data_IF_360382021444
#
_entry.id   IF_360382021444
#
_cell.length_a   1.000
_cell.length_b   1.000
_cell.length_c   1.000
_cell.angle_alpha   90.00
_cell.angle_beta   90.00
_cell.angle_gamma   90.00
#
_symmetry.space_group_name_H-M   'P 1'
#
loop_
_entity.id
_entity.type
_entity.pdbx_description
1 polymer ?
#
# COMPACT_ATOMS: atom_id res chain seq x y z
N UNK A 1 32.51 1.40 -17.89
CA UNK A 1 31.84 0.84 -17.49
C UNK A 1 30.46 1.55 -17.65
N UNK A 2 28.95 0.99 -18.09
CA UNK A 2 27.81 1.72 -18.19
C UNK A 2 27.03 1.02 -16.93
N UNK A 3 26.35 0.85 -16.17
CA UNK A 3 25.83 0.58 -14.92
C UNK A 3 24.62 1.51 -14.98
N UNK A 4 22.93 0.38 -15.03
CA UNK A 4 21.99 0.94 -15.12
C UNK A 4 21.25 0.22 -13.82
N UNK A 5 20.51 0.84 -13.02
CA UNK A 5 20.10 1.19 -11.70
C UNK A 5 19.10 2.45 -11.72
N UNK A 6 18.14 1.77 -11.08
CA UNK A 6 16.76 3.11 -10.35
C UNK A 6 16.99 3.37 -8.82
N UNK A 7 18.37 2.29 -8.57
CA UNK A 7 18.60 2.26 -6.89
C UNK A 7 19.68 3.41 -6.52
N UNK A 8 19.33 4.40 -5.97
CA UNK A 8 19.70 5.82 -5.46
C UNK A 8 21.34 5.62 -4.85
N UNK A 9 21.59 4.66 -3.88
CA UNK A 9 22.28 4.18 -2.71
C UNK A 9 23.56 3.58 -3.57
N UNK A 10 23.17 2.87 -4.87
CA UNK A 10 24.11 2.02 -5.68
C UNK A 10 24.52 2.95 -6.77
N UNK A 11 23.92 3.83 -7.19
CA UNK A 11 24.18 5.03 -8.35
C UNK A 11 24.94 5.79 -7.58
N UNK A 12 25.35 6.64 -6.50
CA UNK A 12 26.10 7.15 -5.84
C UNK A 12 26.96 6.85 -5.35
N UNK A 13 27.23 5.09 -5.00
CA UNK A 13 28.23 4.26 -4.27
C UNK A 13 29.44 3.63 -5.46
N UNK A 14 28.95 3.99 -6.78
CA UNK A 14 29.76 3.54 -7.80
C UNK A 14 30.55 4.33 -9.16
N UNK A 15 29.34 5.41 -9.05
CA UNK A 15 29.28 5.83 -10.43
C UNK A 15 29.97 7.32 -10.09
N UNK A 16 31.01 7.65 -11.39
CA UNK A 16 31.92 8.72 -11.54
C UNK A 16 30.62 10.05 -12.02
N UNK A 17 29.85 9.56 -12.97
CA UNK A 17 28.32 10.54 -13.54
C UNK A 17 27.07 9.53 -13.86
N UNK A 18 26.32 10.29 -13.70
CA UNK A 18 25.03 9.58 -13.44
C UNK A 18 24.03 10.38 -15.07
N UNK A 19 23.45 9.88 -15.72
CA UNK A 19 22.55 10.35 -16.95
C UNK A 19 21.70 9.24 -16.56
N UNK A 20 20.44 10.76 -16.77
CA UNK A 20 18.88 10.44 -15.84
C UNK A 20 18.06 10.50 -17.57
N UNK A 21 17.85 9.20 -17.60
CA UNK A 21 16.67 9.05 -18.92
C UNK A 21 15.13 8.65 -18.00
N UNK A 22 13.89 9.54 -18.99
CA UNK A 22 13.05 9.30 -18.81
C UNK A 22 12.46 9.50 -19.59
N UNK A 23 10.89 8.26 -20.01
CA UNK A 23 10.22 8.27 -20.77
C UNK A 23 10.98 7.85 -22.10
N UNK A 24 12.22 7.38 -22.22
CA UNK A 24 12.67 7.16 -23.19
C UNK A 24 13.39 8.70 -23.85
N UNK A 25 13.78 9.82 -22.85
CA UNK A 25 14.25 11.03 -23.63
C UNK A 25 15.54 11.32 -22.01
N UNK A 26 16.45 11.43 -22.53
CA UNK A 26 17.76 12.11 -22.15
C UNK A 26 17.38 13.20 -21.44
N UNK A 27 17.05 13.72 -20.25
CA UNK A 27 17.17 14.55 -19.20
C UNK A 27 18.34 15.27 -18.31
N UNK A 28 19.43 14.63 -18.54
CA UNK A 28 20.95 15.66 -18.27
C UNK A 28 21.72 14.25 -17.54
N UNK A 29 23.36 14.78 -17.38
CA UNK A 29 24.08 13.97 -16.86
C UNK A 29 24.63 15.20 -15.70
N UNK A 30 24.94 14.17 -14.57
CA UNK A 30 25.32 15.05 -13.48
C UNK A 30 26.36 14.32 -13.14
N UNK A 31 27.58 15.52 -12.21
CA UNK A 31 28.64 14.68 -11.74
C UNK A 31 28.28 14.02 -10.18
N UNK A 32 28.46 12.99 -10.17
CA UNK A 32 28.01 12.28 -8.83
C UNK A 32 28.60 12.63 -7.72
N UNK A 33 29.60 13.04 -7.46
CA UNK A 33 30.63 14.33 -6.44
C UNK A 33 29.82 15.29 -6.31
N UNK A 34 28.99 16.06 -6.78
CA UNK A 34 28.85 17.30 -6.56
C UNK A 34 27.36 17.64 -7.07
N UNK A 35 26.32 16.64 -6.68
CA UNK A 35 25.14 16.41 -6.71
C UNK A 35 24.81 15.33 -6.07
N UNK A 36 23.35 15.78 -5.55
CA UNK A 36 22.20 14.94 -4.33
C UNK A 36 21.26 14.07 -5.24
N UNK A 37 20.58 13.43 -3.99
CA UNK A 37 19.41 12.65 -4.72
C UNK A 37 18.17 13.20 -5.15
N UNK A 38 18.09 14.71 -4.41
CA UNK A 38 17.02 15.08 -5.23
C UNK A 38 16.86 15.90 -6.47
N UNK A 39 18.15 16.03 -6.47
CA UNK A 39 18.58 16.91 -7.77
C UNK A 39 18.60 15.70 -8.97
N UNK A 40 18.51 14.61 -9.18
CA UNK A 40 18.52 13.13 -9.95
C UNK A 40 17.04 12.84 -9.75
N UNK A 41 16.55 12.92 -8.36
CA UNK A 41 15.02 12.93 -8.70
C UNK A 41 14.33 13.89 -9.57
N UNK A 42 14.95 15.12 -9.09
CA UNK A 42 14.31 16.72 -10.22
C UNK A 42 14.11 15.82 -11.63
N UNK A 43 15.45 15.82 -12.23
CA UNK A 43 15.57 15.21 -13.71
C UNK A 43 14.61 13.90 -13.77
N UNK A 44 14.25 13.08 -12.81
CA UNK A 44 13.64 11.59 -12.99
C UNK A 44 12.10 12.28 -13.17
N UNK A 45 11.63 12.70 -12.67
CA UNK A 45 10.13 12.85 -11.92
C UNK A 45 9.83 14.02 -12.96
N UNK A 46 10.54 15.14 -12.99
CA UNK A 46 10.61 16.78 -13.26
C UNK A 46 10.09 17.65 -12.15
N UNK A 47 9.54 17.47 -11.17
CA UNK A 47 9.46 17.66 -9.79
C UNK A 47 10.33 17.68 -8.80
N UNK A 48 10.46 18.50 -7.96
CA UNK A 48 10.98 18.39 -6.36
C UNK A 48 10.31 16.84 -6.07
N UNK A 49 10.87 15.83 -5.30
CA UNK A 49 9.88 15.25 -4.46
C UNK A 49 10.15 15.72 -3.05
N UNK A 50 9.08 16.69 -3.43
CA UNK A 50 8.91 17.24 -1.79
C UNK A 50 8.53 16.19 -1.24
N UNK A 51 8.60 15.84 -0.40
CA UNK A 51 8.08 14.64 0.89
C UNK A 51 7.27 15.73 2.08
N UNK A 52 7.38 16.99 2.11
CA UNK A 52 5.95 17.32 2.31
C UNK A 52 4.75 17.31 2.40
N UNK A 53 4.66 16.87 3.49
CA UNK A 53 2.81 16.64 4.36
C UNK A 53 1.91 17.73 3.81
N UNK A 54 2.22 18.00 2.74
CA UNK A 54 1.02 19.01 2.71
C UNK A 54 -0.13 17.98 2.54
N UNK A 55 -0.39 17.15 3.54
CA UNK A 55 -1.90 16.67 3.88
C UNK A 55 -3.00 17.62 4.10
N UNK A 56 -3.81 18.06 2.83
CA UNK A 56 -5.09 18.39 3.63
C UNK A 56 -5.78 17.96 4.65
N UNK A 57 -6.01 18.30 6.22
CA UNK A 57 -6.76 17.83 6.85
C UNK A 57 -8.28 17.00 6.94
N UNK A 58 -8.42 15.96 6.40
CA UNK A 58 -9.67 15.63 6.37
C UNK A 58 -9.61 14.97 7.56
N UNK A 59 -10.87 15.66 8.25
CA UNK A 59 -11.42 15.02 9.31
C UNK A 59 -12.15 13.66 9.35
N UNK A 60 -11.30 12.99 9.99
CA UNK A 60 -11.91 11.19 9.91
C UNK A 60 -13.58 11.54 10.42
N UNK A 61 -14.05 10.13 9.29
CA UNK A 61 -15.31 9.86 10.04
C UNK A 61 -15.77 9.18 10.82
N UNK A 62 -16.71 8.09 10.86
CA UNK A 62 -16.93 7.12 11.80
C UNK A 62 -15.62 6.00 11.52
N UNK A 63 -15.89 4.95 12.80
CA UNK A 63 -15.04 4.36 12.89
C UNK A 63 -15.54 2.91 11.75
N UNK A 64 -14.03 2.53 10.98
CA UNK A 64 -14.81 1.64 9.93
C UNK A 64 -13.93 -0.13 10.62
N UNK A 65 -13.24 0.13 10.80
CA UNK A 65 -12.50 -1.37 12.08
C UNK A 65 -11.93 -0.25 13.41
N UNK A 66 -12.51 -1.85 14.37
CA UNK A 66 -12.10 -1.65 15.30
C UNK A 66 -11.31 -2.65 15.48
N UNK A 67 -10.33 -3.04 16.11
CA UNK A 67 -9.61 -4.64 17.17
C UNK A 67 -9.26 -4.04 18.77
N UNK A 68 -9.40 -5.13 19.25
CA UNK A 68 -9.24 -5.28 20.44
C UNK A 68 -8.17 -6.51 20.93
N UNK A 69 -7.35 -6.24 21.62
CA UNK A 69 -6.80 -7.52 21.69
C UNK A 69 -6.24 -8.54 21.14
N UNK A 70 -6.44 -8.44 19.80
CA UNK A 70 -5.73 -9.14 18.73
C UNK A 70 -4.74 -10.28 18.74
N UNK A 71 -4.61 -11.79 18.90
CA UNK A 71 -3.55 -12.31 18.57
C UNK A 71 -3.50 -12.92 18.02
N UNK A 72 -2.35 -13.97 17.25
CA UNK A 72 -2.23 -14.91 16.37
C UNK A 72 -0.43 -15.40 16.69
N UNK A 73 -1.00 -16.39 17.55
CA UNK A 73 0.38 -17.20 18.27
C UNK A 73 1.45 -16.67 18.51
N UNK A 74 2.55 -16.98 18.16
CA UNK A 74 3.75 -16.44 18.49
C UNK A 74 3.83 -15.14 17.16
N UNK A 75 2.92 -15.16 16.04
CA UNK A 75 3.30 -13.80 15.09
C UNK A 75 2.89 -12.48 16.01
N UNK A 76 1.74 -11.98 16.43
CA UNK A 76 1.62 -11.47 17.38
C UNK A 76 0.68 -11.24 18.31
N UNK A 77 0.30 -10.36 19.20
CA UNK A 77 0.24 -10.77 20.91
C UNK A 77 -0.47 -9.13 21.21
N UNK A 78 -2.10 -9.36 21.58
CA UNK A 78 -2.21 -8.70 22.60
C UNK A 78 -2.31 -6.35 21.77
N UNK A 79 -2.73 -6.84 20.18
CA UNK A 79 -2.64 -5.86 18.78
C UNK A 79 -4.44 -5.01 19.26
N UNK A 80 -4.22 -3.74 19.22
CA UNK A 80 -5.90 -3.03 19.29
C UNK A 80 -5.08 -1.42 19.07
N UNK A 81 -6.13 -1.22 18.01
CA UNK A 81 -6.26 0.03 16.70
C UNK A 81 -7.55 0.01 16.22
N UNK A 82 -7.68 1.34 16.08
CA UNK A 82 -8.62 1.46 15.15
C UNK A 82 -8.48 2.20 13.80
N UNK A 83 -9.21 2.31 12.86
CA UNK A 83 -9.42 2.77 11.46
C UNK A 83 -10.41 3.67 11.63
N UNK A 84 -10.73 4.64 10.59
CA UNK A 84 -12.02 5.95 10.25
C UNK A 84 -11.95 5.78 8.92
N UNK A 85 -13.35 6.59 8.46
CA UNK A 85 -14.06 6.71 7.41
C UNK A 85 -12.81 7.85 7.13
N UNK A 86 -12.11 7.93 5.83
CA UNK A 86 -11.02 8.88 4.88
C UNK A 86 -9.89 8.82 5.41
N UNK A 87 -9.34 7.71 6.59
CA UNK A 87 -8.02 8.11 7.01
C UNK A 87 -7.21 6.72 6.48
N UNK A 88 -6.08 7.14 6.51
CA UNK A 88 -4.67 6.50 6.20
C UNK A 88 -4.05 6.54 7.65
N UNK A 89 -4.24 5.02 8.18
CA UNK A 89 -3.33 4.51 9.52
C UNK A 89 -2.13 3.92 8.48
N UNK A 90 -1.13 4.22 8.78
CA UNK A 90 0.61 3.47 8.52
C UNK A 90 0.94 2.71 9.76
N UNK A 91 0.96 1.62 9.11
CA UNK A 91 1.53 0.62 10.20
C UNK A 91 3.74 0.38 9.86
N UNK A 92 4.90 0.48 10.56
CA UNK A 92 5.84 0.62 10.41
C UNK A 92 6.55 0.04 11.49
N UNK A 93 7.21 -1.10 11.14
CA UNK A 93 8.12 -1.94 11.62
C UNK A 93 9.18 -2.37 11.38
N UNK A 94 10.57 -3.21 12.08
CA UNK A 94 11.29 -4.04 11.19
C UNK A 94 10.85 -5.53 10.72
N UNK A 95 11.69 -5.67 9.84
CA UNK A 95 11.16 -7.13 9.00
C UNK A 95 10.63 -8.00 10.14
N UNK A 96 9.69 -8.92 9.91
CA UNK A 96 9.22 -10.04 11.27
C UNK A 96 8.53 -8.83 12.30
N UNK A 97 7.97 -7.94 12.49
CA UNK A 97 7.09 -7.19 13.56
C UNK A 97 6.00 -7.57 13.54
N UNK A 98 5.22 -8.55 12.70
CA UNK A 98 4.05 -8.67 12.97
C UNK A 98 3.16 -7.77 11.97
N UNK A 99 3.58 -7.20 11.12
CA UNK A 99 2.45 -6.37 10.30
C UNK A 99 2.00 -7.19 9.13
N UNK A 100 2.39 -7.37 8.04
CA UNK A 100 1.85 -8.57 7.38
C UNK A 100 0.56 -9.36 7.95
N UNK A 101 1.11 -10.08 9.37
CA UNK A 101 0.40 -11.13 9.41
C UNK A 101 -0.39 -10.83 10.51
N UNK A 102 -1.10 -9.31 10.78
CA UNK A 102 -1.98 -8.88 11.18
C UNK A 102 -3.34 -8.29 10.13
N UNK A 103 -2.42 -7.83 8.66
CA UNK A 103 -2.91 -7.71 7.26
C UNK A 103 -3.88 -9.17 6.80
N UNK A 104 -2.89 -10.12 7.22
CA UNK A 104 -3.63 -11.89 6.69
C UNK A 104 -4.84 -11.98 7.54
N UNK A 105 -4.50 -11.89 9.08
CA UNK A 105 -5.23 -11.96 10.14
C UNK A 105 -6.82 -11.59 9.80
N UNK A 106 -6.78 -10.14 9.56
CA UNK A 106 -7.91 -9.03 8.94
C UNK A 106 -8.78 -9.72 7.64
N UNK A 107 -7.96 -10.36 6.66
CA UNK A 107 -8.22 -10.55 5.53
C UNK A 107 -8.84 -12.10 5.12
N UNK A 108 -8.39 -12.85 7.16
CA UNK A 108 -9.00 -14.58 7.26
C UNK A 108 -8.48 -15.58 6.37
N UNK A 109 -6.88 -14.84 6.17
CA UNK A 109 -5.42 -15.86 5.76
C UNK A 109 -4.71 -16.75 6.84
N UNK A 110 -5.05 -16.25 8.45
CA UNK A 110 -4.94 -16.52 9.26
C UNK A 110 -5.85 -16.52 10.68
N UNK A 111 -5.93 -17.32 11.64
CA UNK A 111 -7.09 -17.90 12.74
C UNK A 111 -6.45 -17.07 13.54
N UNK A 112 -7.20 -15.99 14.42
CA UNK A 112 -6.56 -15.28 15.69
C UNK A 112 -6.62 -16.39 16.70
N UNK A 113 -5.92 -16.20 17.52
CA UNK A 113 -6.16 -17.31 19.01
C UNK A 113 -6.61 -16.50 20.04
N UNK A 114 -6.76 -15.02 20.07
CA UNK A 114 -7.85 -14.20 20.93
C UNK A 114 -8.26 -12.61 20.57
N UNK A 115 -8.93 -12.25 21.13
CA UNK A 115 -9.03 -10.86 20.75
C UNK A 115 -10.62 -11.07 19.90
N UNK A 116 -10.65 -8.90 19.41
CA UNK A 116 -11.92 -9.11 18.91
C UNK A 116 -11.95 -8.18 18.08
N UNK A 117 -12.69 -8.63 16.94
CA UNK A 117 -12.52 -7.69 15.35
C UNK A 117 -14.08 -7.06 15.15
N UNK A 118 -14.13 -5.49 14.84
CA UNK A 118 -15.43 -4.81 14.97
C UNK A 118 -15.54 -4.21 13.60
N UNK A 119 -16.18 -4.47 12.55
CA UNK A 119 -16.47 -3.69 10.99
C UNK A 119 -17.78 -3.06 11.25
N UNK A 120 -17.58 -1.66 11.36
CA UNK A 120 -18.60 -0.51 11.57
C UNK A 120 -19.51 -0.69 12.75
N UNK A 121 -19.08 -1.49 14.05
CA UNK A 121 -19.32 -1.60 15.17
C UNK A 121 -19.76 -2.69 15.24
N UNK A 122 -19.83 -3.46 14.36
CA UNK A 122 -20.62 -5.19 14.55
C UNK A 122 -19.03 -5.60 14.84
N UNK A 123 -19.41 -6.60 16.35
CA UNK A 123 -17.98 -7.84 16.17
C UNK A 123 -18.45 -9.14 14.79
N UNK A 124 -17.42 -9.14 14.35
CA UNK A 124 -17.43 -10.01 13.21
C UNK A 124 -16.13 -10.91 13.42
N UNK A 125 -16.37 -12.27 12.85
CA UNK A 125 -15.64 -13.23 12.86
C UNK A 125 -15.22 -13.84 11.15
N UNK A 126 -13.96 -13.10 10.67
CA UNK A 126 -13.22 -13.85 9.87
C UNK A 126 -12.50 -14.61 9.13
N UNK A 127 -13.45 -15.86 9.14
CA UNK A 127 -12.69 -17.13 8.31
C UNK A 127 -12.38 -17.59 7.73
N UNK A 128 -12.20 -16.36 6.37
CA UNK A 128 -11.50 -16.80 5.25
C UNK A 128 -11.32 -15.67 4.24
N UNK A 129 -10.48 -15.57 3.23
CA UNK A 129 -10.71 -14.43 2.48
C UNK A 129 -12.00 -13.83 1.62
N UNK A 130 -12.90 -14.96 1.12
CA UNK A 130 -14.22 -14.98 0.71
C UNK A 130 -15.23 -14.05 1.94
N UNK A 131 -15.07 -14.55 3.03
CA UNK A 131 -15.63 -13.73 4.33
C UNK A 131 -15.30 -12.57 4.38
N UNK A 132 -13.95 -12.34 4.21
CA UNK A 132 -13.39 -10.77 4.36
C UNK A 132 -14.18 -10.19 3.07
N UNK A 133 -14.05 -10.45 1.99
CA UNK A 133 -14.24 -9.45 0.60
C UNK A 133 -16.04 -9.15 1.26
N UNK A 134 -16.52 -10.34 1.15
CA UNK A 134 -18.27 -9.98 1.54
C UNK A 134 -18.50 -9.18 2.60
N UNK A 135 -17.65 -9.19 3.84
CA UNK A 135 -17.92 -8.10 4.78
C UNK A 135 -16.86 -6.65 4.50
N UNK A 136 -16.83 -6.53 3.00
CA UNK A 136 -16.54 -5.30 2.58
C UNK A 136 -14.72 -5.15 3.18
N UNK A 137 -13.88 -6.12 2.94
CA UNK A 137 -11.87 -6.11 3.65
C UNK A 137 -11.60 -6.82 2.15
N UNK A 138 -10.62 -5.86 1.73
CA UNK A 138 -9.74 -6.29 0.96
C UNK A 138 -8.53 -6.06 1.05
N UNK A 139 -7.79 -6.82 0.60
CA UNK A 139 -6.31 -6.85 0.58
C UNK A 139 -5.27 -6.58 -0.64
N UNK A 140 -4.53 -5.66 -0.87
CA UNK A 140 -3.24 -5.68 -1.74
C UNK A 140 -2.26 -5.99 -1.09
N UNK A 141 -1.98 -6.81 -1.53
CA UNK A 141 -1.09 -8.03 -0.76
C UNK A 141 0.67 -7.84 -1.51
N UNK A 142 1.35 -7.79 -0.52
CA UNK A 142 3.23 -7.41 -0.61
C UNK A 142 3.56 -8.29 -2.45
N UNK A 143 3.55 -9.44 -2.60
CA UNK A 143 4.13 -9.51 -3.91
C UNK A 143 2.97 -9.49 -4.98
N UNK A 144 2.69 -8.44 -5.42
CA UNK A 144 2.24 -8.49 -6.77
C UNK A 144 1.93 -9.53 -7.94
N UNK A 145 3.40 -9.74 -7.89
CA UNK A 145 3.79 -10.93 -9.14
C UNK A 145 3.33 -12.70 -8.51
N UNK A 146 3.68 -12.53 -7.51
CA UNK A 146 2.69 -13.74 -6.99
C UNK A 146 1.58 -13.97 -6.45
N UNK A 147 0.95 -13.10 -5.67
CA UNK A 147 -0.04 -12.78 -4.63
C UNK A 147 -1.09 -12.12 -5.63
N UNK A 148 -0.78 -11.11 -6.13
CA UNK A 148 -1.36 -10.51 -6.87
C UNK A 148 -2.51 -10.25 -7.65
N UNK A 149 -1.39 -11.00 -8.69
CA UNK A 149 -1.97 -10.67 -10.11
C UNK A 149 -1.67 -12.22 -11.08
N UNK A 150 -2.53 -12.85 -11.78
CA UNK A 150 -2.32 -13.52 -12.89
C UNK A 150 -1.74 -13.19 -13.70
N UNK A 151 -0.29 -13.70 -13.91
CA UNK A 151 0.63 -12.59 -14.79
C UNK A 151 0.31 -12.99 -16.22
N UNK A 152 -0.29 -14.36 -16.93
CA UNK A 152 -0.36 -14.58 -18.07
C UNK A 152 -2.01 -14.37 -18.41
N UNK A 153 -2.61 -13.82 -17.69
CA UNK A 153 -4.23 -13.12 -18.42
C UNK A 153 -4.08 -11.51 -18.57
N UNK A 154 -4.75 -11.47 -19.23
CA UNK A 154 -5.38 -9.50 -19.53
C UNK A 154 -5.40 -9.10 -18.43
N UNK A 155 -5.73 -7.71 -18.68
CA UNK A 155 -5.59 -6.16 -17.46
C UNK A 155 -7.10 -6.88 -17.17
N UNK A 156 -7.94 -7.17 -18.29
CA UNK A 156 -9.57 -6.88 -17.78
C UNK A 156 -9.65 -7.82 -16.85
N UNK A 157 -9.09 -9.24 -17.78
CA UNK A 157 -9.40 -10.36 -16.51
C UNK A 157 -8.79 -10.51 -15.03
N UNK A 158 -7.45 -9.60 -14.84
CA UNK A 158 -7.54 -9.66 -13.83
C UNK A 158 -8.15 -8.58 -12.52
N UNK A 159 -8.78 -7.33 -13.10
CA UNK A 159 -9.31 -6.27 -12.46
C UNK A 159 -11.04 -7.11 -12.40
N UNK A 160 -11.24 -8.10 -12.94
CA UNK A 160 -12.90 -8.87 -13.11
C UNK A 160 -12.74 -9.63 -12.01
N UNK A 161 -11.22 -10.70 -11.90
CA UNK A 161 -11.37 -11.75 -11.14
C UNK A 161 -12.12 -12.14 -9.87
N UNK A 162 -12.15 -11.18 -8.90
CA UNK A 162 -13.08 -11.74 -7.94
C UNK A 162 -14.43 -10.64 -7.21
N UNK A 163 -15.27 -10.33 -8.74
CA UNK A 163 -16.17 -10.55 -9.18
C UNK A 163 -16.52 -11.75 -10.07
N UNK A 164 -16.22 -12.53 -10.68
CA UNK A 164 -16.62 -13.15 -12.01
C UNK A 164 -17.79 -14.11 -11.23
N UNK A 165 -18.08 -14.48 -10.04
CA UNK A 165 -19.38 -14.65 -9.71
C UNK A 165 -20.68 -14.09 -10.00
N UNK A 166 -20.33 -12.63 -9.85
CA UNK A 166 -21.62 -11.69 -10.34
C UNK A 166 -21.51 -11.19 -11.23
N UNK A 167 -20.46 -11.57 -12.49
CA UNK A 167 -20.38 -11.40 -13.52
C UNK A 167 -21.26 -12.71 -14.75
N UNK A 168 -21.76 -14.32 -13.97
CA UNK A 168 -21.83 -14.95 -14.91
C UNK A 168 -23.34 -15.10 -14.83
N UNK A 169 -23.69 -15.73 -16.04
CA UNK A 169 -25.05 -16.14 -15.95
C UNK A 169 -25.43 -17.13 -16.68
N UNK A 170 -25.22 -18.28 -15.77
CA UNK A 170 -25.30 -19.53 -16.65
C UNK A 170 -24.36 -19.95 -16.42
N UNK A 171 -23.55 -20.75 -17.52
CA UNK A 171 -22.39 -21.00 -17.58
C UNK A 171 -21.19 -20.04 -18.39
N UNK A 172 -21.80 -18.85 -18.49
CA UNK A 172 -21.07 -17.86 -19.36
C UNK A 172 -20.70 -16.52 -18.49
N UNK A 173 -19.56 -16.02 -18.87
CA UNK A 173 -19.31 -14.43 -18.16
C UNK A 173 -19.42 -14.05 -19.04
N UNK A 174 -19.71 -12.52 -18.10
CA UNK A 174 -20.48 -11.44 -19.16
C UNK A 174 -19.12 -10.56 -19.80
N UNK A 175 -18.84 -10.89 -20.66
CA UNK A 175 -17.41 -10.26 -21.70
C UNK A 175 -18.16 -8.62 -21.20
N UNK A 176 -19.36 -7.87 -21.35
CA UNK A 176 -19.10 -6.67 -22.02
C UNK A 176 -19.34 -6.12 -20.37
N UNK A 177 -19.72 -6.89 -19.33
CA UNK A 177 -19.46 -6.73 -18.07
C UNK A 177 -17.64 -6.53 -17.12
N UNK A 178 -17.37 -7.19 -17.62
CA UNK A 178 -15.71 -7.40 -17.27
C UNK A 178 -14.61 -5.87 -17.91
N UNK A 179 -15.41 -5.99 -19.34
CA UNK A 179 -15.05 -4.94 -20.20
C UNK A 179 -15.22 -3.44 -19.26
N UNK A 180 -16.62 -3.49 -18.89
CA UNK A 180 -17.29 -2.23 -18.38
C UNK A 180 -16.87 -1.71 -17.24
N UNK A 181 -16.10 -2.85 -15.95
CA UNK A 181 -15.52 -2.81 -14.92
C UNK A 181 -13.87 -2.48 -15.36
N UNK A 182 -13.41 -3.18 -16.30
CA UNK A 182 -11.83 -2.74 -16.36
C UNK A 182 -12.14 -1.27 -17.02
N UNK A 183 -12.76 -0.53 -17.87
CA UNK A 183 -12.50 0.61 -18.23
C UNK A 183 -13.00 1.78 -17.04
N UNK A 184 -13.95 1.53 -16.24
CA UNK A 184 -14.14 2.22 -14.98
C UNK A 184 -12.53 2.33 -14.11
N UNK A 185 -12.26 1.08 -13.67
CA UNK A 185 -10.66 1.26 -12.96
C UNK A 185 -9.63 1.73 -13.77
N UNK A 186 -9.27 1.02 -15.15
CA UNK A 186 -8.71 2.05 -16.11
C UNK A 186 -8.31 3.48 -16.21
N UNK A 187 -9.64 4.33 -16.17
CA UNK A 187 -9.91 5.41 -16.25
C UNK A 187 -9.18 6.18 -14.75
N UNK A 188 -10.39 5.70 -13.92
CA UNK A 188 -9.91 6.15 -12.39
C UNK A 188 -8.41 5.80 -11.87
N UNK A 189 -7.98 5.24 -12.37
CA UNK A 189 -6.75 4.67 -11.99
C UNK A 189 -5.53 5.29 -12.36
N UNK A 190 -5.55 6.08 -13.83
CA UNK A 190 -4.74 6.38 -14.78
C UNK A 190 -4.08 4.79 -15.36
N UNK A 191 -4.46 3.71 -15.88
CA UNK A 191 -3.46 2.64 -15.71
C UNK A 191 -3.40 2.39 -17.31
N UNK A 192 -1.73 3.24 -17.71
CA UNK A 192 -1.64 2.84 -18.75
C UNK A 192 -1.48 1.41 -19.74
N UNK A 193 -2.11 0.95 -20.51
CA UNK A 193 -2.00 -0.32 -21.06
C UNK A 193 -2.78 -0.08 -22.74
N UNK A 194 -1.71 -0.44 -23.65
CA UNK A 194 -2.59 -0.05 -25.13
C UNK A 194 -3.91 -0.85 -25.10
N UNK A 195 -4.28 -1.92 -24.59
CA UNK A 195 -5.72 -2.26 -24.40
C UNK A 195 -5.76 -3.58 -22.82
N UNK A 196 -7.09 -3.61 -23.17
CA UNK A 196 -7.77 -4.51 -22.13
C UNK A 196 -7.25 -5.77 -22.39
N UNK A 197 -6.74 -6.27 -23.70
CA UNK A 197 -6.64 -7.64 -23.54
C UNK A 197 -4.79 -8.02 -23.24
N UNK A 198 -4.03 -6.44 -23.15
CA UNK A 198 -2.84 -6.63 -22.77
C UNK A 198 -2.38 -7.83 -21.76
N UNK A 199 -1.94 -8.42 -21.83
CA UNK A 199 -1.04 -9.41 -21.10
C UNK A 199 -0.28 -8.72 -20.33
N UNK A 200 -0.70 -8.60 -18.31
CA UNK A 200 -0.34 -7.73 -17.12
C UNK A 200 0.97 -7.63 -16.99
N UNK A 201 1.52 -8.90 -17.36
CA UNK A 201 2.87 -9.51 -16.96
C UNK A 201 3.88 -8.20 -17.64
N UNK A 202 3.40 -8.43 -19.25
CA UNK A 202 4.07 -6.47 -19.67
C UNK A 202 3.96 -5.40 -19.46
N UNK A 203 3.20 -4.90 -17.87
CA UNK A 203 3.21 -3.77 -18.14
C UNK A 203 4.42 -3.61 -16.72
N UNK A 204 4.54 -1.80 -16.65
CA UNK A 204 5.41 -1.64 -15.65
C UNK A 204 4.99 -1.98 -14.38
N UNK A 205 5.92 -1.57 -13.32
CA UNK A 205 5.48 -2.41 -12.45
C UNK A 205 4.45 -1.54 -11.62
N UNK A 206 4.26 -0.05 -12.07
CA UNK A 206 3.43 1.06 -11.08
C UNK A 206 1.63 0.75 -12.06
N UNK A 207 2.03 0.32 -13.02
CA UNK A 207 0.40 -0.22 -13.48
C UNK A 207 0.09 -1.51 -13.56
N UNK A 208 1.28 -2.23 -13.40
CA UNK A 208 0.85 -3.91 -12.36
C UNK A 208 0.08 -3.45 -11.47
N UNK A 209 0.75 -2.41 -10.54
CA UNK A 209 0.48 -2.19 -9.20
C UNK A 209 -1.22 -1.79 -8.81
N UNK A 210 -1.40 -0.54 -9.97
CA UNK A 210 -2.86 0.12 -10.41
C UNK A 210 -3.42 -1.09 -10.75
N UNK A 211 -3.23 -2.20 -11.60
CA UNK A 211 -4.17 -3.68 -11.71
C UNK A 211 -4.06 -3.79 -10.51
N UNK A 212 -3.54 -4.31 -9.61
CA UNK A 212 -3.94 -4.64 -8.29
C UNK A 212 -4.50 -4.03 -7.33
N UNK A 213 -4.76 -3.05 -7.29
CA UNK A 213 -5.36 -1.80 -6.43
C UNK A 213 -7.03 -2.15 -6.94
N UNK A 214 -6.88 -1.74 -8.71
CA UNK A 214 -8.03 -1.81 -9.38
C UNK A 214 -9.29 -3.39 -8.83
N UNK A 215 -8.68 -3.84 -9.28
CA UNK A 215 -8.67 -5.02 -8.65
C UNK A 215 -9.90 -5.49 -7.30
N UNK A 216 -9.09 -5.17 -6.67
CA UNK A 216 -9.54 -4.92 -5.22
C UNK A 216 -11.01 -3.85 -5.09
N UNK A 217 -10.59 -2.91 -5.81
CA UNK A 217 -11.70 -1.40 -5.66
C UNK A 217 -12.58 -1.99 -6.22
N UNK A 218 -12.76 -2.93 -7.42
CA UNK A 218 -13.65 -3.31 -7.76
C UNK A 218 -14.89 -4.01 -7.10
N UNK A 219 -14.50 -4.99 -6.00
CA UNK A 219 -15.00 -5.52 -4.88
C UNK A 219 -15.78 -4.30 -3.82
N UNK A 220 -15.47 -2.65 -4.13
CA UNK A 220 -16.31 -1.93 -2.73
C UNK A 220 -15.89 -1.89 -1.74
N UNK A 221 -14.72 -2.08 -1.01
CA UNK A 221 -13.98 -2.55 0.22
C UNK A 221 -14.56 -0.88 1.31
N UNK A 222 -15.00 -1.14 2.65
CA UNK A 222 -15.40 -0.63 3.27
C UNK A 222 -13.84 -0.28 3.75
N UNK A 223 -13.03 -1.01 3.77
CA UNK A 223 -11.31 -1.04 4.39
C UNK A 223 -10.73 -1.74 3.61
N UNK A 224 -9.42 -1.05 2.92
CA UNK A 224 -8.72 -1.61 1.85
C UNK A 224 -7.31 -1.35 3.18
N UNK A 225 -7.11 -2.73 3.25
CA UNK A 225 -5.17 -3.17 3.83
C UNK A 225 -4.21 -3.07 1.92
N UNK A 226 -3.51 -2.44 2.53
CA UNK A 226 -2.01 -2.15 1.25
C UNK A 226 -1.06 -2.76 1.89
N UNK A 227 -0.73 -3.73 1.89
CA UNK A 227 1.07 -3.49 2.02
C UNK A 227 1.97 -4.29 1.28
N UNK A 228 3.29 -2.81 1.41
CA UNK A 228 4.06 -2.97 0.55
C UNK A 228 3.55 -2.24 -0.83
N UNK A 229 3.16 -1.37 -0.86
CA UNK A 229 2.25 -0.68 -2.15
C UNK A 229 3.65 -0.39 -3.45
N UNK A 230 4.03 -0.03 -2.79
CA UNK A 230 5.77 0.62 -3.92
C UNK A 230 6.72 -0.48 -4.25
N UNK A 231 7.03 -1.52 -3.18
CA UNK A 231 8.00 -2.72 -3.50
C UNK A 231 8.17 -2.87 -4.76
N UNK A 232 9.58 -2.72 -5.29
CA UNK A 232 9.94 -3.06 -6.71
C UNK A 232 9.09 -1.88 -7.59
N UNK A 233 8.69 -0.59 -7.27
CA UNK A 233 8.05 0.06 -8.64
C UNK A 233 9.50 1.12 -8.85
N UNK A 234 9.44 1.68 -9.97
CA UNK A 234 10.34 2.69 -10.31
C UNK A 234 10.01 4.11 -9.22
N UNK A 235 11.04 4.96 -8.97
CA UNK A 235 10.70 6.30 -8.10
C UNK A 235 9.45 7.03 -8.33
N UNK A 236 9.28 7.39 -10.03
CA UNK A 236 8.11 8.07 -10.86
C UNK A 236 6.81 7.47 -10.36
N UNK A 237 6.67 6.10 -10.13
CA UNK A 237 5.85 5.41 -9.82
C UNK A 237 4.97 5.81 -9.02
N UNK A 238 6.08 5.54 -7.48
CA UNK A 238 5.99 5.28 -6.07
C UNK A 238 5.36 6.75 -5.99
N UNK A 239 5.31 7.86 -6.22
CA UNK A 239 4.29 8.85 -5.71
C UNK A 239 3.30 8.98 -6.39
N UNK A 240 2.80 8.46 -7.78
CA UNK A 240 1.69 8.03 -8.51
C UNK A 240 1.09 7.08 -7.33
N UNK A 241 1.34 6.32 -7.26
CA UNK A 241 0.88 5.39 -5.61
C UNK A 241 0.34 6.10 -4.69
N UNK A 242 1.34 6.78 -3.82
CA UNK A 242 1.02 7.35 -3.13
C UNK A 242 0.14 8.39 -3.16
N UNK A 243 -0.05 8.76 -4.24
CA UNK A 243 -1.31 10.06 -4.65
C UNK A 243 -2.58 9.52 -4.48
N UNK A 244 -2.58 8.70 -5.47
CA UNK A 244 -3.78 7.20 -5.47
C UNK A 244 -4.17 6.85 -3.48
N UNK A 245 -3.46 6.62 -3.49
CA UNK A 245 -3.58 5.95 -1.35
C UNK A 245 -4.32 6.88 -1.03
N UNK A 246 -3.84 8.14 -0.98
CA UNK A 246 -4.42 10.03 -0.97
C UNK A 246 -5.72 10.20 -0.96
N UNK A 247 -5.95 9.32 -2.36
CA UNK A 247 -6.75 10.02 -3.09
C UNK A 247 -8.25 9.24 -2.31
N UNK A 248 -7.85 7.75 -2.77
CA UNK A 248 -8.95 6.97 -2.28
C UNK A 248 -9.05 7.19 -0.73
N UNK A 249 -8.89 7.35 0.18
CA UNK A 249 -8.86 7.89 1.42
C UNK A 249 -10.01 9.41 1.29
N UNK A 250 -9.62 10.43 1.04
CA UNK A 250 -10.33 11.60 0.67
C UNK A 250 -11.73 10.93 -0.05
N UNK A 251 -11.90 10.17 -0.79
CA UNK A 251 -12.89 9.46 -1.24
C UNK A 251 -13.54 8.01 0.01
N UNK A 252 -13.36 8.67 0.94
CA UNK A 252 -13.91 7.79 2.12
C UNK A 252 -13.95 6.35 2.31
N UNK A 253 -12.31 5.97 1.31
CA UNK A 253 -12.01 4.86 2.09
C UNK A 253 -11.77 4.51 3.46
N UNK A 254 -11.79 3.52 4.40
CA UNK A 254 -10.93 3.63 5.29
C UNK A 254 -9.63 2.77 5.00
N UNK A 255 -8.26 2.89 4.72
CA UNK A 255 -7.23 2.29 4.60
C UNK A 255 -5.94 1.86 5.53
N UNK A 256 -5.49 1.03 5.72
CA UNK A 256 -4.46 0.76 6.05
C UNK A 256 -2.83 0.39 5.58
N UNK A 257 -1.85 0.99 5.52
CA UNK A 257 -0.90 1.12 4.63
C UNK A 257 0.16 0.20 5.43
N UNK A 258 0.48 -0.66 5.07
CA UNK A 258 1.91 -1.30 5.59
C UNK A 258 3.10 -0.85 4.89
N UNK A 259 4.27 -0.55 5.06
CA UNK A 259 5.48 -0.45 4.73
C UNK A 259 6.89 -0.52 5.60
N UNK A 260 7.83 -1.34 4.88
CA UNK A 260 9.27 -1.23 5.21
C UNK A 260 9.54 0.25 5.08
N UNK A 261 9.60 0.88 4.08
CA UNK A 261 9.83 2.51 3.83
C UNK A 261 9.48 3.06 4.76
N UNK A 262 10.50 4.10 5.89
CA UNK A 262 9.88 4.87 6.88
C UNK A 262 8.91 6.22 6.20
N UNK A 263 10.09 6.76 5.14
CA UNK A 263 9.42 8.20 4.19
C UNK A 263 7.89 7.64 3.97
N UNK A 264 8.02 6.45 2.89
CA UNK A 264 5.96 6.27 2.93
C UNK A 264 5.25 6.01 3.16
N UNK A 265 5.64 5.64 4.72
CA UNK A 265 4.69 5.63 5.79
C UNK A 265 4.76 7.07 5.87
N UNK A 266 4.98 8.08 6.70
CA UNK A 266 5.15 9.06 7.15
C UNK A 266 4.49 10.13 6.10
N UNK A 267 5.01 9.66 5.01
CA UNK A 267 3.96 10.65 3.70
C UNK A 267 2.39 10.41 3.75
N UNK A 268 2.12 9.30 3.57
CA UNK A 268 1.01 8.66 3.39
C UNK A 268 -0.13 8.84 4.44
N UNK A 269 0.17 8.44 5.57
CA UNK A 269 -0.56 8.52 6.57
C UNK A 269 -1.01 9.46 7.09
N UNK A 270 -2.07 9.57 7.96
CA UNK A 270 -2.77 10.32 8.82
C UNK A 270 -2.36 9.74 10.27
N UNK A 271 -1.98 8.83 11.26
CA UNK A 271 -1.72 8.11 12.03
C UNK A 271 -0.70 6.88 11.22
N UNK A 272 0.57 6.85 12.55
CA UNK A 272 1.68 5.78 12.14
C UNK A 272 1.60 5.22 13.48
N UNK A 273 1.31 3.46 13.52
CA UNK A 273 1.28 2.78 14.48
C UNK A 273 2.86 1.96 14.11
N UNK A 274 3.30 2.66 15.43
CA UNK A 274 5.19 1.58 15.41
C UNK A 274 4.00 0.01 16.10
N UNK A 275 5.02 -1.01 15.04
CA UNK A 275 5.12 -2.43 15.92
C UNK A 275 6.77 -2.63 16.12
N UNK A 276 7.00 -3.51 17.25
CA UNK A 276 8.00 -4.14 17.17
C UNK A 276 7.81 -5.73 18.44
N UNK A 277 8.29 -6.64 17.67
CA UNK A 277 8.48 -8.03 18.13
C UNK A 277 6.84 -8.27 18.44
N UNK A 278 5.87 -7.82 17.31
CA UNK A 278 4.34 -8.72 17.18
C UNK A 278 3.53 -7.71 18.55
N UNK A 279 4.10 -6.05 18.31
CA UNK A 279 3.47 -5.49 19.80
C UNK A 279 3.03 -4.35 18.88
N UNK A 280 2.25 -3.43 19.34
CA UNK A 280 2.04 -2.03 18.99
C UNK A 280 2.59 -1.42 20.26
N UNK A 281 4.23 -0.81 19.90
CA UNK A 281 4.53 -0.28 20.85
C UNK A 281 4.40 1.60 20.83
N UNK A 282 3.48 1.96 20.53
CA UNK A 282 2.84 3.65 20.03
C UNK A 282 2.25 3.81 18.73
N UNK A 283 1.24 4.29 19.17
CA UNK A 283 0.48 5.31 18.03
C UNK A 283 0.95 6.62 17.56
N UNK A 284 1.10 6.89 17.03
CA UNK A 284 1.38 8.63 16.56
C UNK A 284 0.22 9.04 15.76
N UNK A 285 0.08 10.34 16.04
CA UNK A 285 -0.64 11.58 14.89
C UNK A 285 -0.02 11.76 13.70
N UNK A 286 -0.06 12.22 12.57
CA UNK A 286 0.66 12.89 11.52
C UNK A 286 1.96 14.09 12.09
N UNK A 287 1.36 14.88 13.16
CA UNK A 287 2.13 15.99 13.63
C UNK A 287 2.95 15.50 14.89
N UNK A 288 2.76 14.07 15.19
CA UNK A 288 3.88 14.17 16.25
C UNK A 288 5.19 13.11 15.93
N UNK A 289 4.70 12.18 15.03
CA UNK A 289 5.72 10.92 14.30
C UNK A 289 6.82 12.21 13.54
N UNK A 290 8.45 11.70 13.87
CA UNK A 290 8.96 11.92 13.51
C UNK A 290 10.21 10.62 13.12
N UNK A 291 11.29 10.72 12.23
CA UNK A 291 12.10 10.26 11.71
C UNK A 291 12.46 9.37 13.47
N UNK A 292 13.66 10.10 13.98
CA UNK A 292 13.70 9.65 15.48
C UNK A 292 12.87 8.99 16.34
N UNK A 293 11.54 9.61 16.33
CA UNK A 293 10.60 9.18 17.54
C UNK A 293 10.23 7.79 17.02
N UNK A 294 10.06 7.51 15.18
CA UNK A 294 9.88 6.29 14.94
C UNK A 294 10.59 5.35 15.02
N UNK A 295 12.29 5.45 15.13
CA UNK A 295 12.96 4.40 15.37
C UNK A 295 13.49 4.14 17.02
N UNK A 296 12.78 4.95 17.58
CA UNK A 296 13.28 4.70 18.86
C UNK A 296 11.97 3.49 19.13
N UNK A 297 10.81 4.02 18.49
CA UNK A 297 9.43 3.21 19.00
C UNK A 297 9.77 1.85 18.29
N UNK A 298 10.40 1.72 17.17
CA UNK A 298 10.21 0.37 16.26
C UNK A 298 11.85 -0.38 16.72
N UNK A 299 12.48 -0.07 18.07
CA UNK A 299 13.39 -0.50 18.42
C UNK A 299 13.07 -0.78 20.14
N UNK A 300 11.92 -1.02 20.54
CA UNK A 300 11.74 -1.21 22.16
C UNK A 300 11.96 -0.67 23.05
N UNK A 301 12.58 1.07 22.65
CA UNK A 301 13.10 2.13 23.51
C UNK A 301 11.21 2.31 23.53
N UNK A 302 10.84 2.29 24.50
CA UNK A 302 9.81 3.07 25.14
C UNK A 302 10.77 4.36 26.14
N UNK A 303 10.31 5.19 26.12
CA UNK A 303 10.78 6.67 26.44
C UNK A 303 10.17 6.05 28.24
N UNK A 304 10.84 6.78 29.35
CA UNK A 304 9.99 6.05 30.65
C UNK A 304 9.50 7.48 31.19
N UNK A 305 8.23 8.04 30.26
CA UNK A 305 7.51 9.18 30.72
C UNK A 305 6.05 8.49 30.49
N UNK A 306 5.76 7.40 30.03
CA UNK A 306 4.45 6.43 30.54
C UNK A 306 3.80 5.99 31.65
N UNK A 307 4.74 6.05 32.53
CA UNK A 307 4.35 5.45 33.67
C UNK A 307 4.45 6.60 35.21
N UNK A 308 3.60 7.26 34.79
CA UNK A 308 2.64 8.19 36.29
C UNK A 308 0.81 7.90 36.01
#
# INVERSE_FOLDING_TARGET
>A
IVYISHRMEEIFRISDRLSVLRDGTYRGTLVTAETDEDAVTKLMIGRALSYERNHEHVEPGETVLEVRGLSCGKLFSDVSFSVRRGEVVGFYGLVGAGRTEIAETLFGLRAPTAGEIRLEGETVTVSSPADAIEKGVSLVPESRKEQGLVLGMSCRDNISLPQIGDLTAGPMISNGGELAIYEMYRDRLDIRSPSWRQTVGNLSGGNQQKIVIGKWLAMKPRLLIVDEPTRGIDVGSKKEIHDLIRELARSGYAVIVISSEMPEVLHVSDRVVAMYQGRITREFTAEEVTEDTLVQAISGIVPQEAAA
#
